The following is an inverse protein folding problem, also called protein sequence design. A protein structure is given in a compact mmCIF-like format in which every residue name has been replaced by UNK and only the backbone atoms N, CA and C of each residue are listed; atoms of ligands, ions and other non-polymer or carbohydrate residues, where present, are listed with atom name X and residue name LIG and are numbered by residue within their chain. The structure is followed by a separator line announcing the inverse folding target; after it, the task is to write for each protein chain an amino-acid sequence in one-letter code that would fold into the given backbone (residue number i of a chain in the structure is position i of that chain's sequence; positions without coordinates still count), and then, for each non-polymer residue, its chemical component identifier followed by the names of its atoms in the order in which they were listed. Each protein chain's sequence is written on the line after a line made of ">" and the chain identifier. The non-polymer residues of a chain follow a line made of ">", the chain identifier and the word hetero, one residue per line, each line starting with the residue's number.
data_IF_766387543116
#
_entry.id   IF_766387543116
#
_cell.length_a   1.000
_cell.length_b   1.000
_cell.length_c   1.000
_cell.angle_alpha   90.00
_cell.angle_beta   90.00
_cell.angle_gamma   90.00
#
_symmetry.space_group_name_H-M   'P 1'
#
loop_
_entity.id
_entity.type
_entity.pdbx_description
1 polymer ?
#
# COMPACT_ATOMS: atom_id res chain seq x y z
N UNK A 1 -16.01 6.44 -4.63
CA UNK A 1 -14.71 6.36 -3.86
C UNK A 1 -13.41 7.48 -3.83
N UNK A 2 -13.56 7.59 -2.57
CA UNK A 2 -11.88 8.29 -2.80
C UNK A 2 -10.91 7.97 -1.05
N UNK A 3 -9.66 8.37 -1.62
CA UNK A 3 -8.77 7.73 -0.28
C UNK A 3 -8.06 9.31 0.37
N UNK A 4 -8.80 8.99 1.78
CA UNK A 4 -8.13 10.24 3.06
C UNK A 4 -6.97 10.24 2.72
N UNK A 5 -5.96 9.03 3.05
CA UNK A 5 -4.93 8.98 3.16
C UNK A 5 -4.31 7.46 2.46
N UNK A 6 -3.06 7.89 1.96
CA UNK A 6 -2.33 6.48 1.61
C UNK A 6 -0.66 6.53 2.17
N UNK A 7 0.18 5.99 2.67
CA UNK A 7 1.17 6.04 3.12
C UNK A 7 1.92 4.46 3.44
N UNK A 8 3.38 4.56 2.32
CA UNK A 8 3.95 3.45 3.42
C UNK A 8 4.63 3.42 4.12
N UNK A 9 4.53 2.12 4.89
CA UNK A 9 4.65 2.21 7.00
C UNK A 9 5.22 0.82 7.02
N UNK A 10 6.32 0.75 8.18
CA UNK A 10 6.67 -0.33 8.75
C UNK A 10 5.81 -1.62 9.04
N UNK A 11 5.01 -0.83 9.90
CA UNK A 11 3.83 -1.84 10.64
C UNK A 11 2.74 -0.84 10.96
N UNK A 12 1.92 -1.06 12.16
CA UNK A 12 0.76 -0.59 12.30
C UNK A 12 0.70 -0.77 13.75
N UNK A 13 0.37 0.44 14.34
CA UNK A 13 -0.06 0.29 16.06
C UNK A 13 -0.54 -0.66 16.37
N UNK A 14 -1.07 -1.06 17.70
CA UNK A 14 -2.19 -1.65 18.47
C UNK A 14 -3.47 -0.76 18.55
N UNK A 15 -3.31 0.53 17.34
CA UNK A 15 -4.88 1.25 17.44
C UNK A 15 -5.28 1.46 15.78
N UNK A 16 -4.56 0.69 14.87
CA UNK A 16 -4.78 0.28 13.45
C UNK A 16 -3.67 1.39 12.88
N UNK A 17 -2.99 2.56 13.61
CA UNK A 17 -2.22 3.34 12.33
C UNK A 17 -1.29 3.15 12.19
N UNK A 18 -0.82 3.83 11.33
CA UNK A 18 0.68 3.64 10.16
C UNK A 18 1.74 3.79 11.32
N UNK A 19 2.98 3.47 11.49
CA UNK A 19 4.35 3.76 12.24
C UNK A 19 5.09 3.82 10.78
N UNK A 20 6.02 4.32 11.60
CA UNK A 20 7.31 5.27 10.69
C UNK A 20 6.61 5.02 9.87
N UNK A 21 5.55 6.25 8.79
CA UNK A 21 5.79 6.93 8.00
C UNK A 21 6.75 7.65 7.23
N UNK A 22 7.94 7.05 6.43
CA UNK A 22 8.65 7.30 5.89
C UNK A 22 8.97 6.91 4.19
N UNK A 23 9.43 8.06 3.61
CA UNK A 23 9.77 7.79 2.08
C UNK A 23 11.09 6.88 1.85
N UNK A 24 11.58 6.85 2.90
CA UNK A 24 13.11 6.13 2.77
C UNK A 24 13.66 5.22 3.93
N UNK A 25 13.36 3.91 3.56
CA UNK A 25 13.96 2.76 4.06
C UNK A 25 14.99 2.28 4.12
N UNK A 26 15.42 2.23 5.32
CA UNK A 26 16.85 1.06 5.08
C UNK A 26 16.77 0.49 4.87
N UNK A 27 18.31 -0.55 3.66
CA UNK A 27 18.71 -1.77 3.25
C UNK A 27 17.95 -2.72 4.39
N UNK A 28 17.69 -4.12 4.03
CA UNK A 28 17.60 -4.63 4.40
C UNK A 28 15.94 -5.25 5.12
N UNK A 29 15.41 -3.77 4.97
CA UNK A 29 13.47 -3.91 5.26
C UNK A 29 12.93 -5.10 4.49
N UNK A 30 12.28 -5.72 5.66
CA UNK A 30 11.96 -7.40 5.42
C UNK A 30 10.58 -6.72 4.77
N UNK A 31 9.94 -5.77 5.63
CA UNK A 31 8.24 -5.53 5.57
C UNK A 31 7.77 -3.86 5.68
N UNK A 32 7.29 -3.92 4.04
CA UNK A 32 6.90 -2.68 4.14
C UNK A 32 4.77 -3.03 3.85
N UNK A 33 4.24 -2.03 4.82
CA UNK A 33 2.25 -2.24 4.40
C UNK A 33 2.11 -0.64 3.29
N UNK A 34 1.50 -0.85 2.35
CA UNK A 34 0.42 0.30 1.96
C UNK A 34 -0.54 0.48 3.14
N UNK A 35 -0.55 1.64 3.62
CA UNK A 35 -1.94 1.62 4.57
C UNK A 35 -2.85 2.92 3.58
N UNK A 36 -3.96 2.29 3.71
CA UNK A 36 -5.30 3.01 3.23
C UNK A 36 -5.87 3.71 4.08
N UNK A 37 -6.68 4.77 4.35
CA UNK A 37 -7.68 5.79 4.79
C UNK A 37 -8.98 6.01 3.28
N UNK A 38 -9.50 4.80 3.24
CA UNK A 38 -10.66 5.04 2.42
C UNK A 38 -12.60 5.23 2.64
N UNK A 39 -12.75 5.59 1.89
CA UNK A 39 -14.57 6.15 1.85
C UNK A 39 -15.14 6.03 -0.16
N UNK A 40 -16.70 5.11 0.44
CA UNK A 40 -16.88 5.07 -0.88
C UNK A 40 -18.13 3.79 -0.71
N UNK A 41 -18.46 3.51 -1.20
CA UNK A 41 -19.77 2.16 -1.74
C UNK A 41 -19.01 1.09 -1.42
N UNK A 42 -20.41 0.52 -0.64
CA UNK A 42 -20.32 -0.86 -0.58
C UNK A 42 -19.41 -1.98 -1.17
N UNK A 43 -18.95 -3.13 -0.80
CA UNK A 43 -18.23 -4.14 -1.27
C UNK A 43 -17.72 -3.80 -2.98
N UNK A 44 -16.63 -3.02 -2.77
CA UNK A 44 -15.51 -3.07 -3.58
C UNK A 44 -14.16 -3.53 -3.82
N UNK A 45 -13.88 -3.48 -5.15
CA UNK A 45 -12.99 -4.52 -5.39
C UNK A 45 -11.51 -3.75 -5.38
N UNK A 46 -10.84 -3.46 -3.94
CA UNK A 46 -9.84 -2.68 -4.07
C UNK A 46 -8.60 -3.18 -4.08
N UNK A 47 -7.76 -2.93 -5.61
CA UNK A 47 -6.68 -3.44 -5.80
C UNK A 47 -4.94 -2.77 -5.53
N UNK A 48 -4.12 -3.25 -5.51
CA UNK A 48 -2.94 -2.82 -5.38
C UNK A 48 -1.94 -2.99 -6.73
N UNK A 49 -1.05 -2.53 -7.15
CA UNK A 49 0.13 -2.94 -7.96
C UNK A 49 1.68 -2.17 -7.17
N UNK A 50 2.53 -2.89 -7.40
CA UNK A 50 3.94 -2.57 -6.84
C UNK A 50 4.57 -3.04 -8.04
N UNK A 51 5.70 -2.02 -8.17
CA UNK A 51 6.78 -1.31 -8.47
C UNK A 51 7.58 -1.16 -8.44
N UNK A 52 9.02 -1.73 -8.78
CA UNK A 52 10.53 -0.63 -8.93
C UNK A 52 10.78 -0.68 -9.92
N UNK A 53 11.76 0.71 -10.09
CA UNK A 53 12.21 0.87 -11.19
C UNK A 53 11.70 0.89 -12.09
N UNK A 54 9.80 1.26 -12.54
CA UNK A 54 8.98 1.08 -13.01
C UNK A 54 8.80 -0.61 -13.71
N UNK A 55 9.46 -1.53 -13.07
CA UNK A 55 9.25 -2.82 -13.12
C UNK A 55 7.95 -3.19 -12.22
N UNK A 56 6.93 -3.79 -12.77
CA UNK A 56 5.62 -4.48 -12.11
C UNK A 56 6.04 -6.05 -11.15
N UNK A 57 6.59 -5.40 -9.69
CA UNK A 57 6.86 -6.43 -9.24
C UNK A 57 5.57 -7.73 -8.68
N UNK A 58 4.41 -7.21 -8.58
CA UNK A 58 2.93 -7.85 -8.49
C UNK A 58 2.18 -7.06 -8.23
N UNK A 59 0.51 -7.91 -8.05
CA UNK A 59 -0.55 -6.78 -7.70
C UNK A 59 -1.25 -8.22 -7.11
N UNK A 60 -2.61 -7.36 -6.59
CA UNK A 60 -3.59 -8.48 -5.84
C UNK A 60 -4.81 -7.40 -5.83
N UNK A 61 -5.98 -7.78 -5.34
CA UNK A 61 -7.05 -7.46 -5.26
C UNK A 61 -7.84 -8.07 -4.24
N UNK A 62 -8.39 -6.97 -3.15
CA UNK A 62 -9.14 -8.08 -2.15
C UNK A 62 -10.56 -7.22 -2.08
N UNK A 63 -11.93 -7.58 -1.87
CA UNK A 63 -13.12 -7.40 -1.59
C UNK A 63 -12.87 -6.53 -0.14
N UNK A 64 -13.52 -5.41 -0.37
CA UNK A 64 -13.30 -4.44 0.80
C UNK A 64 -14.51 -3.87 1.11
N UNK A 65 -15.07 -3.52 1.76
CA UNK A 65 -16.43 -3.54 2.74
C UNK A 65 -16.09 -1.85 3.31
N UNK A 66 -16.43 -0.60 2.84
CA UNK A 66 -16.08 0.58 3.31
C UNK A 66 -16.97 0.92 4.18
N UNK A 67 -18.25 0.34 4.44
CA UNK A 67 -19.32 0.78 5.41
C UNK A 67 -18.54 -0.46 6.91
N UNK A 68 -18.12 -1.54 6.96
CA UNK A 68 -17.53 -1.92 7.90
C UNK A 68 -16.46 -1.51 7.99
N UNK A 69 -15.24 -1.26 7.69
CA UNK A 69 -13.76 -0.43 7.50
C UNK A 69 -13.77 0.84 7.25
N UNK A 70 -13.00 1.63 7.31
CA UNK A 70 -12.86 2.61 6.55
C UNK A 70 -10.76 2.68 6.29
N UNK A 71 -10.35 1.77 6.69
CA UNK A 71 -9.21 1.36 6.06
C UNK A 71 -8.51 0.01 5.62
N UNK A 72 -7.84 -0.10 5.18
CA UNK A 72 -6.61 -1.52 4.82
C UNK A 72 -5.98 -1.32 4.98
N UNK A 73 -5.12 -2.57 4.74
CA UNK A 73 -3.78 -2.58 4.66
C UNK A 73 -2.98 -3.89 4.12
N UNK A 74 -2.25 -3.63 2.88
CA UNK A 74 -1.72 -4.14 2.07
C UNK A 74 -0.16 -4.25 2.09
N UNK A 75 -0.07 -5.73 2.05
CA UNK A 75 1.11 -6.23 1.98
C UNK A 75 2.24 -5.93 0.96
N UNK A 76 3.33 -5.31 1.41
CA UNK A 76 4.46 -5.40 0.37
C UNK A 76 4.59 -6.45 -0.46
N UNK A 77 5.25 -5.90 -1.61
CA UNK A 77 5.51 -7.46 -3.04
C UNK A 77 6.30 -8.80 -2.89
N UNK A 78 7.20 -7.96 -1.75
CA UNK A 78 8.25 -9.28 -1.76
C UNK A 78 7.87 -10.02 -0.02
N UNK A 79 8.15 -11.14 -0.10
CA UNK A 79 8.40 -12.36 0.59
C UNK A 79 10.03 -12.48 1.18
N UNK A 80 9.82 -11.23 1.71
CA UNK A 80 11.79 -11.45 2.07
C UNK A 80 12.39 -9.54 2.37
N UNK A 81 13.95 -9.71 2.00
CA UNK A 81 14.07 -8.19 2.42
C UNK A 81 14.12 -7.39 1.25
N UNK A 82 13.16 -6.32 0.92
CA UNK A 82 13.23 -5.58 -0.18
C UNK A 82 14.95 -5.18 -0.42
N UNK A 83 14.96 -4.98 -2.00
CA UNK A 83 16.39 -4.94 -2.42
C UNK A 83 16.51 -3.65 -2.64
N UNK A 84 16.96 -2.89 -2.31
CA UNK A 84 17.59 -1.16 -3.18
C UNK A 84 16.96 -1.08 -4.39
N UNK A 85 16.35 0.65 -4.75
CA UNK A 85 15.82 0.88 -5.62
C UNK A 85 14.43 1.99 -5.00
N UNK A 86 14.01 2.48 -6.26
CA UNK A 86 12.25 3.44 -6.53
C UNK A 86 11.53 2.28 -6.01
N UNK A 87 10.32 2.38 -5.37
CA UNK A 87 9.51 2.18 -5.31
C UNK A 87 7.86 2.68 -5.97
N UNK A 88 7.27 2.27 -6.11
CA UNK A 88 6.04 2.59 -6.41
C UNK A 88 4.79 1.66 -6.23
N UNK A 89 3.60 2.16 -5.47
CA UNK A 89 2.55 1.30 -4.86
C UNK A 89 1.32 2.92 -5.69
N UNK A 90 0.73 1.25 -6.48
CA UNK A 90 -0.79 2.19 -6.67
C UNK A 90 -1.48 1.78 -6.51
N UNK A 91 -2.46 2.01 -5.77
CA UNK A 91 -3.90 1.68 -5.46
C UNK A 91 -5.07 2.05 -6.22
N UNK A 92 -5.73 0.68 -6.82
CA UNK A 92 -6.72 1.09 -7.36
C UNK A 92 -8.08 0.28 -7.73
N UNK A 93 -9.26 0.91 -7.86
CA UNK A 93 -10.63 0.05 -7.89
C UNK A 93 -11.00 0.22 -9.39
N UNK A 94 -11.85 -1.20 -9.33
CA UNK A 94 -12.63 -0.94 -10.24
C UNK A 94 -11.35 -0.94 -11.82
N UNK A 95 -10.59 -1.44 -11.80
CA UNK A 95 -8.92 -1.16 -13.09
C UNK A 95 -8.68 0.14 -12.96
N UNK A 96 -9.59 1.33 -12.08
CA UNK A 96 -9.14 2.76 -12.30
C UNK A 96 -8.31 3.17 -10.98
N UNK A 97 -7.10 3.82 -11.09
CA UNK A 97 -5.98 4.13 -10.73
C UNK A 97 -6.33 5.11 -9.69
N UNK A 98 -6.76 5.18 -8.45
CA UNK A 98 -7.39 6.08 -7.51
C UNK A 98 -6.32 6.99 -6.89
N UNK A 99 -5.19 6.37 -6.40
CA UNK A 99 -3.53 6.96 -5.66
C UNK A 99 -2.46 6.23 -5.90
N UNK A 100 -1.36 7.08 -5.93
CA UNK A 100 0.02 6.36 -5.53
C UNK A 100 0.54 6.75 -4.91
N UNK A 101 1.42 6.01 -4.54
CA UNK A 101 2.93 6.44 -3.12
C UNK A 101 4.09 6.14 -3.88
N UNK A 102 4.79 6.38 -3.20
CA UNK A 102 6.46 6.40 -3.72
C UNK A 102 7.58 6.29 -2.54
N UNK A 103 8.26 5.04 -2.72
CA UNK A 103 9.72 5.44 -1.13
C UNK A 103 10.46 4.53 -2.10
N UNK A 104 11.75 4.72 -1.51
CA UNK A 104 12.94 3.80 -1.52
C UNK A 104 13.22 3.02 -0.69
N UNK A 105 14.72 2.35 -1.69
CA UNK A 105 15.19 1.54 -0.20
C UNK A 105 16.54 1.76 -0.84
N UNK A 106 17.46 2.30 0.88
CA UNK A 106 19.03 2.51 0.49
C UNK A 106 19.32 2.26 2.24
#
# INVERSE_FOLDING_TARGET
>A
MWIDKMVITSGIDANGDPIDEVEVFPQGVKRVNCFIAIRGPENVQLGVRWFRDDQLLGQGAIPFDTQRKNYAFIAGPENGPLMPGTYRCEVFAIQEPLRSATFRVE
#
